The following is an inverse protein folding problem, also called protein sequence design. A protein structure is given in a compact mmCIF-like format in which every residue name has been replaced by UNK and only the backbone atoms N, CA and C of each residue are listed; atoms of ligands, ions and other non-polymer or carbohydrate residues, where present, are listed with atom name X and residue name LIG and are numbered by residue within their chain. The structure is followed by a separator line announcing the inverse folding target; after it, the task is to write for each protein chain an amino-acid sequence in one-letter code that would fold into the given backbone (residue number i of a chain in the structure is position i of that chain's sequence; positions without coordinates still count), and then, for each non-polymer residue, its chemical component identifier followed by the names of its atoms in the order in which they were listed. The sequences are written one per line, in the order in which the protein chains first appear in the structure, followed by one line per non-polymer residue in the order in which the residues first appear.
data_IF_424049563071
#
_entry.id   IF_424049563071
#
_cell.length_a   1.000
_cell.length_b   1.000
_cell.length_c   1.000
_cell.angle_alpha   90.00
_cell.angle_beta   90.00
_cell.angle_gamma   90.00
#
_symmetry.space_group_name_H-M   'P 1'
#
loop_
_entity.id
_entity.type
_entity.pdbx_description
1 polymer ?
#
# COMPACT_ATOMS: atom_id res chain seq x y z
N UNK A 1 19.18 21.89 32.70
CA UNK A 1 19.39 20.46 33.10
C UNK A 1 19.60 19.44 32.39
N UNK A 2 20.42 18.47 31.84
CA UNK A 2 20.96 17.83 30.27
C UNK A 2 20.07 16.94 30.50
N UNK A 3 18.62 16.82 29.88
CA UNK A 3 18.15 15.60 29.43
C UNK A 3 18.35 15.21 28.26
N UNK A 4 19.37 15.40 27.69
CA UNK A 4 20.26 15.28 26.07
C UNK A 4 21.73 14.49 26.11
N UNK A 5 21.83 14.40 27.47
CA UNK A 5 23.14 13.18 27.66
C UNK A 5 23.23 12.10 27.07
N UNK A 6 22.39 11.31 27.77
CA UNK A 6 22.05 9.55 27.11
C UNK A 6 21.55 9.40 25.45
N UNK A 7 20.56 10.78 25.10
CA UNK A 7 20.47 10.97 23.80
C UNK A 7 21.70 11.01 23.29
N UNK A 8 22.43 11.49 23.25
CA UNK A 8 24.15 12.08 22.59
C UNK A 8 24.27 10.68 23.02
N UNK A 9 25.05 10.03 24.08
CA UNK A 9 25.52 8.79 23.92
C UNK A 9 25.00 7.64 23.33
N UNK A 10 24.21 7.20 23.22
CA UNK A 10 23.11 6.90 22.12
C UNK A 10 23.42 6.91 20.93
N UNK A 11 23.44 8.15 20.49
CA UNK A 11 24.00 8.06 19.33
C UNK A 11 25.45 8.22 19.14
N UNK A 12 26.41 8.74 19.88
CA UNK A 12 27.63 7.97 19.44
C UNK A 12 28.08 6.71 19.57
N UNK A 13 27.11 5.56 20.62
CA UNK A 13 27.14 3.77 19.97
C UNK A 13 26.34 3.70 18.59
N UNK A 14 25.69 4.40 18.23
CA UNK A 14 24.66 3.79 16.95
C UNK A 14 25.55 4.63 15.38
N UNK A 15 26.35 5.20 15.42
CA UNK A 15 26.97 5.54 14.38
C UNK A 15 28.30 4.41 13.69
N UNK A 16 26.83 3.34 12.81
CA UNK A 16 27.71 2.73 11.88
C UNK A 16 26.68 3.09 10.85
N UNK A 17 26.86 3.56 9.77
CA UNK A 17 25.94 4.12 9.16
C UNK A 17 26.24 3.65 7.85
N UNK A 18 25.28 2.96 6.91
CA UNK A 18 25.09 2.76 5.62
C UNK A 18 25.25 3.89 4.16
N UNK A 19 25.84 4.26 3.08
CA UNK A 19 25.62 5.18 2.68
C UNK A 19 25.29 4.78 1.06
N UNK A 20 24.42 5.02 0.73
CA UNK A 20 23.86 4.81 -1.15
C UNK A 20 24.67 5.86 -1.85
N UNK A 21 25.27 6.79 -1.47
CA UNK A 21 25.54 7.93 -2.28
C UNK A 21 26.92 7.62 -3.15
N UNK A 22 26.13 8.40 -4.71
CA UNK A 22 26.95 7.38 -6.13
C UNK A 22 28.57 8.25 -6.80
N UNK A 23 27.78 9.68 -6.05
CA UNK A 23 28.52 10.47 -6.39
C UNK A 23 29.81 10.61 -5.84
N UNK A 24 30.94 10.78 -6.19
CA UNK A 24 32.57 10.45 -5.62
C UNK A 24 32.78 11.57 -4.98
N UNK A 25 32.28 13.09 -5.63
CA UNK A 25 32.75 13.98 -4.89
C UNK A 25 31.64 14.13 -3.04
N UNK A 26 30.36 13.66 -3.37
CA UNK A 26 29.71 14.07 -2.06
C UNK A 26 30.20 12.97 -1.40
N UNK A 27 30.69 11.68 -1.54
CA UNK A 27 31.42 10.32 -0.97
C UNK A 27 32.50 10.80 -0.30
N UNK A 28 33.54 11.64 -0.51
CA UNK A 28 34.84 12.08 -0.22
C UNK A 28 34.35 13.42 0.63
N UNK A 29 33.76 14.40 0.50
CA UNK A 29 33.16 14.97 1.40
C UNK A 29 32.63 14.27 2.98
N UNK A 30 31.67 13.91 2.65
CA UNK A 30 31.08 12.68 3.79
C UNK A 30 32.33 11.95 4.58
N UNK A 31 33.04 11.69 3.49
CA UNK A 31 34.03 10.83 4.69
C UNK A 31 35.02 11.74 5.60
N UNK A 32 35.26 13.21 4.62
CA UNK A 32 36.15 13.44 5.27
C UNK A 32 35.54 14.46 6.71
N UNK A 33 34.27 14.72 6.72
CA UNK A 33 33.55 15.39 7.69
C UNK A 33 33.15 14.49 8.83
N UNK A 34 32.52 13.09 8.70
CA UNK A 34 32.43 12.14 9.22
C UNK A 34 33.28 11.04 10.57
N UNK A 35 32.74 11.68 11.69
CA UNK A 35 33.85 10.63 12.29
C UNK A 35 32.85 9.21 13.05
N UNK A 36 32.73 8.81 11.64
CA UNK A 36 31.81 7.52 12.23
C UNK A 36 32.15 6.31 10.97
N UNK A 37 31.79 5.14 11.33
CA UNK A 37 32.40 4.06 10.46
C UNK A 37 30.92 4.05 9.18
N UNK A 38 31.79 4.56 8.05
CA UNK A 38 30.45 4.59 7.23
C UNK A 38 31.41 2.93 6.23
N UNK A 39 29.61 2.43 5.73
CA UNK A 39 29.85 1.64 4.38
C UNK A 39 29.55 1.87 3.18
N UNK A 40 30.02 2.26 2.38
CA UNK A 40 29.73 3.23 1.03
C UNK A 40 29.07 1.35 0.69
N UNK A 41 27.41 1.74 0.53
CA UNK A 41 26.70 0.03 -0.29
C UNK A 41 27.39 0.18 -1.47
N UNK A 42 27.21 0.65 -2.62
CA UNK A 42 27.42 0.70 -3.85
C UNK A 42 28.92 0.42 -4.06
N UNK A 43 29.92 1.09 -3.64
CA UNK A 43 31.03 1.15 -3.93
C UNK A 43 31.77 -0.05 -3.20
N UNK A 44 31.62 -1.09 -2.53
CA UNK A 44 31.74 -2.30 -2.13
C UNK A 44 31.62 -3.47 -2.93
N UNK A 45 30.40 -3.23 -3.41
CA UNK A 45 29.90 -4.19 -4.74
C UNK A 45 30.39 -3.74 -5.87
N UNK A 46 29.85 -2.58 -6.76
CA UNK A 46 30.02 -2.26 -7.91
C UNK A 46 31.48 -2.44 -8.35
N UNK A 47 32.76 -2.07 -7.57
CA UNK A 47 33.99 -2.54 -8.38
C UNK A 47 34.29 -4.07 -8.45
N UNK A 48 33.83 -4.78 -7.78
CA UNK A 48 34.05 -6.31 -7.81
C UNK A 48 33.03 -6.59 -9.09
N UNK A 49 31.94 -5.89 -9.30
CA UNK A 49 30.72 -6.66 -10.27
C UNK A 49 31.42 -6.25 -11.84
N UNK A 50 31.76 -5.06 -11.43
CA UNK A 50 32.26 -4.64 -12.99
C UNK A 50 33.76 -5.59 -13.35
N UNK A 51 34.46 -6.09 -12.46
CA UNK A 51 35.84 -6.56 -12.81
C UNK A 51 35.35 -8.12 -13.51
N UNK A 52 33.97 -8.69 -12.86
CA UNK A 52 33.28 -9.80 -12.92
C UNK A 52 32.85 -9.90 -14.35
N UNK A 53 31.90 -8.97 -14.28
CA UNK A 53 31.26 -8.98 -15.82
C UNK A 53 31.79 -8.34 -17.17
N UNK A 54 32.86 -7.71 -16.86
CA UNK A 54 34.17 -6.65 -17.75
C UNK A 54 33.27 -5.33 -18.09
N UNK A 55 32.07 -4.96 -17.45
CA UNK A 55 32.05 -3.58 -17.78
C UNK A 55 31.75 -2.45 -17.05
N UNK A 56 32.10 -1.35 -16.81
CA UNK A 56 32.31 -0.41 -16.63
C UNK A 56 30.84 0.14 -16.09
N UNK A 57 30.61 0.05 -14.43
CA UNK A 57 29.16 1.13 -14.41
C UNK A 57 29.57 2.78 -14.67
N UNK A 58 28.27 2.83 -15.28
CA UNK A 58 28.11 4.23 -15.98
C UNK A 58 27.60 5.47 -14.71
N UNK A 59 27.85 5.36 -13.66
CA UNK A 59 27.80 5.67 -11.90
C UNK A 59 26.91 6.98 -12.40
N UNK A 60 25.72 6.79 -13.29
CA UNK A 60 24.74 8.00 -13.01
C UNK A 60 23.31 7.67 -11.98
N UNK A 61 23.38 8.99 -11.62
CA UNK A 61 22.35 8.81 -10.14
C UNK A 61 21.04 9.20 -10.93
N UNK A 62 19.66 8.50 -10.46
CA UNK A 62 18.92 8.22 -10.39
C UNK A 62 18.16 7.47 -11.61
N UNK A 63 19.17 6.64 -12.20
CA UNK A 63 18.84 6.02 -13.59
C UNK A 63 18.28 4.37 -13.39
N UNK A 64 17.77 4.49 -12.14
CA UNK A 64 16.84 2.90 -11.90
C UNK A 64 16.50 2.42 -12.85
N UNK A 65 15.51 3.26 -13.63
CA UNK A 65 14.80 3.03 -15.00
C UNK A 65 15.09 3.60 -16.00
N UNK A 66 15.30 3.03 -16.85
CA UNK A 66 15.67 3.30 -18.64
C UNK A 66 14.69 4.47 -18.78
N UNK A 67 14.93 5.57 -19.39
CA UNK A 67 14.12 6.55 -19.74
C UNK A 67 13.08 6.80 -20.87
N UNK A 68 12.90 5.45 -21.55
CA UNK A 68 11.63 4.37 -22.30
C UNK A 68 10.28 4.82 -21.12
N UNK A 69 10.17 4.72 -19.67
CA UNK A 69 9.10 4.82 -19.24
C UNK A 69 8.72 5.70 -17.56
N UNK A 70 9.05 6.63 -18.24
CA UNK A 70 9.38 7.99 -17.24
C UNK A 70 7.30 8.48 -16.95
N UNK A 71 6.48 8.40 -18.09
CA UNK A 71 5.39 8.14 -17.91
C UNK A 71 4.68 7.37 -16.82
N UNK A 72 5.07 5.71 -17.31
CA UNK A 72 4.47 5.00 -16.49
C UNK A 72 4.99 4.65 -14.83
N UNK A 73 6.12 5.28 -15.02
CA UNK A 73 6.63 5.27 -13.85
C UNK A 73 5.68 6.23 -12.90
N UNK A 74 5.54 7.50 -13.29
CA UNK A 74 4.92 8.76 -12.55
C UNK A 74 3.14 8.00 -12.57
N UNK A 75 2.48 7.61 -13.88
CA UNK A 75 1.34 6.93 -13.46
C UNK A 75 1.07 5.86 -12.62
N UNK A 76 2.59 5.76 -11.82
CA UNK A 76 2.40 4.20 -10.34
C UNK A 76 2.59 5.06 -9.38
N UNK A 77 3.73 6.21 -9.46
CA UNK A 77 4.00 6.54 -8.34
C UNK A 77 2.69 7.95 -8.15
N UNK A 78 1.56 8.06 -8.74
CA UNK A 78 0.38 8.78 -8.48
C UNK A 78 -0.40 7.94 -8.16
N UNK A 79 -0.67 6.72 -8.56
CA UNK A 79 -1.83 6.13 -8.27
C UNK A 79 -1.72 5.58 -6.83
N UNK A 80 0.08 5.36 -6.51
CA UNK A 80 0.43 4.77 -5.00
C UNK A 80 0.21 6.20 -4.03
N UNK A 81 0.50 7.44 -4.34
CA UNK A 81 0.17 8.81 -3.43
C UNK A 81 -0.94 8.49 -3.43
N UNK A 82 -2.08 8.57 -4.49
CA UNK A 82 -3.99 8.41 -4.44
C UNK A 82 -4.33 7.87 -3.82
N UNK A 83 -4.02 6.53 -3.78
CA UNK A 83 -4.15 5.24 -2.36
C UNK A 83 -3.71 5.28 -1.74
N UNK A 84 -2.50 5.66 -1.10
CA UNK A 84 -2.47 6.21 0.24
C UNK A 84 -3.06 7.33 1.23
N UNK A 85 -3.39 8.41 0.72
CA UNK A 85 -4.39 9.05 0.81
C UNK A 85 -5.56 8.67 0.80
N UNK A 86 -6.27 8.43 0.00
CA UNK A 86 -7.45 7.53 -0.03
C UNK A 86 -7.74 6.03 1.04
N UNK A 87 -6.74 5.83 1.89
CA UNK A 87 -6.78 4.73 2.71
C UNK A 87 -7.86 4.72 3.92
N UNK A 88 -8.75 3.60 4.64
CA UNK A 88 -9.38 3.90 5.71
C UNK A 88 -10.25 5.30 5.46
N UNK A 89 -11.06 5.13 4.51
CA UNK A 89 -12.13 6.62 4.74
C UNK A 89 -10.75 7.84 5.03
N UNK A 90 -10.06 8.19 4.75
CA UNK A 90 -9.59 9.05 5.50
C UNK A 90 -9.62 10.78 4.87
N UNK A 91 -10.30 10.74 3.55
CA UNK A 91 -10.60 11.27 3.03
C UNK A 91 -11.27 11.11 1.78
N UNK A 92 -13.03 11.51 2.00
CA UNK A 92 -14.29 11.37 0.52
C UNK A 92 -13.84 12.42 -0.96
N UNK A 93 -12.60 13.39 -0.23
CA UNK A 93 -12.81 14.28 -1.27
C UNK A 93 -11.82 13.54 -2.96
N UNK A 94 -12.65 13.67 -4.01
CA UNK A 94 -11.69 12.70 -5.34
C UNK A 94 -11.96 11.42 -5.33
N UNK A 95 -12.50 11.00 -4.49
CA UNK A 95 -13.14 9.71 -4.73
C UNK A 95 -13.27 9.33 -6.14
N UNK A 96 -14.09 10.40 -6.87
CA UNK A 96 -14.73 10.08 -8.04
C UNK A 96 -13.41 10.64 -9.14
N UNK A 97 -12.05 10.39 -8.95
CA UNK A 97 -10.91 10.41 -9.50
C UNK A 97 -10.75 8.80 -9.17
N UNK A 98 -10.81 7.83 -8.42
CA UNK A 98 -10.37 6.63 -8.23
C UNK A 98 -10.83 5.70 -9.61
N UNK A 99 -9.80 4.87 -10.00
CA UNK A 99 -10.38 3.63 -11.25
C UNK A 99 -10.87 2.69 -10.68
N UNK A 100 -10.42 2.28 -9.26
CA UNK A 100 -11.63 0.96 -8.02
C UNK A 100 -11.99 2.16 -6.85
N UNK A 101 -13.00 1.43 -6.07
CA UNK A 101 -13.18 1.96 -4.77
C UNK A 101 -13.91 0.55 -4.01
N UNK A 102 -12.66 0.43 -3.55
CA UNK A 102 -13.10 -0.98 -2.26
C UNK A 102 -13.41 -0.55 -1.49
N UNK A 103 -14.69 -1.27 -0.90
CA UNK A 103 -15.70 -1.21 -0.39
C UNK A 103 -15.87 -2.66 0.83
N UNK A 104 -16.21 -2.47 1.86
CA UNK A 104 -16.48 -3.66 2.78
C UNK A 104 -15.75 -3.24 4.48
N UNK A 105 -16.02 -4.52 5.37
CA UNK A 105 -15.98 -4.19 6.86
C UNK A 105 -14.68 -4.28 7.00
N UNK A 106 -14.15 -3.66 8.10
CA UNK A 106 -12.33 -3.59 8.08
C UNK A 106 -11.60 -4.81 9.10
N UNK A 107 -10.84 -4.87 8.26
CA UNK A 107 -10.20 -6.30 8.21
C UNK A 107 -10.49 -7.04 6.93
N UNK A 108 -11.23 -6.76 5.77
CA UNK A 108 -11.44 -7.87 5.44
C UNK A 108 -10.40 -7.41 4.09
N UNK A 109 -9.01 -7.02 4.20
CA UNK A 109 -8.34 -7.39 3.16
C UNK A 109 -7.95 -5.83 1.77
N UNK A 110 -8.91 -5.05 2.41
CA UNK A 110 -9.12 -3.95 1.23
C UNK A 110 -7.67 -3.10 1.38
N UNK A 111 -7.37 -2.76 2.04
CA UNK A 111 -5.97 -1.83 2.25
C UNK A 111 -4.62 -2.62 1.41
N UNK A 112 -4.48 -3.72 1.72
CA UNK A 112 -3.21 -4.26 1.06
C UNK A 112 -3.68 -4.49 -0.44
N UNK A 113 -5.13 -4.74 -1.17
CA UNK A 113 -5.71 -4.82 -2.06
C UNK A 113 -5.55 -3.81 -2.98
N UNK A 114 -5.42 -2.43 -2.10
CA UNK A 114 -5.61 -1.31 -2.70
C UNK A 114 -4.28 -0.96 -3.22
N UNK A 115 -3.31 -0.55 -2.69
CA UNK A 115 -2.02 -0.88 -2.74
C UNK A 115 -1.61 -1.70 -3.60
N UNK A 116 -1.37 -3.26 -3.73
CA UNK A 116 -1.56 -4.21 -4.55
C UNK A 116 -1.72 -3.13 -6.04
N UNK A 117 -2.66 -3.38 -5.95
CA UNK A 117 -3.27 -2.41 -7.63
C UNK A 117 -2.71 -1.51 -7.91
N UNK A 118 -2.84 -0.49 -7.06
CA UNK A 118 -1.73 0.92 -7.79
C UNK A 118 -0.24 0.50 -7.61
N UNK A 119 0.55 -0.35 -7.17
CA UNK A 119 2.08 -0.58 -7.07
C UNK A 119 1.80 -1.65 -8.19
N UNK A 120 1.31 -2.81 -8.59
CA UNK A 120 0.98 -3.42 -9.75
C UNK A 120 0.99 -2.87 -10.69
N UNK A 121 -0.10 -2.38 -11.09
CA UNK A 121 -1.19 -2.02 -12.20
C UNK A 121 -1.47 -0.63 -12.16
N UNK A 122 -0.96 0.31 -11.41
CA UNK A 122 -0.91 1.96 -11.53
C UNK A 122 -1.94 2.52 -11.59
N UNK A 123 -2.92 1.76 -10.95
CA UNK A 123 -4.59 1.67 -10.55
C UNK A 123 -4.88 2.40 -9.47
N UNK A 124 -5.51 4.03 -9.58
CA UNK A 124 -5.91 4.30 -8.41
C UNK A 124 -7.38 3.76 -7.49
N UNK A 125 -6.71 2.97 -6.26
CA UNK A 125 -7.40 2.38 -5.66
C UNK A 125 -7.60 2.77 -4.50
N UNK A 126 -9.20 3.48 -3.85
CA UNK A 126 -9.87 4.05 -3.33
C UNK A 126 -10.59 3.01 -1.80
N UNK A 127 -9.99 3.35 -0.94
CA UNK A 127 -10.21 2.08 0.51
C UNK A 127 -11.36 2.45 0.95
N UNK A 128 -12.62 2.13 1.04
CA UNK A 128 -13.86 2.69 2.23
C UNK A 128 -14.08 1.76 2.88
N UNK A 129 -13.90 1.95 4.47
CA UNK A 129 -14.32 0.82 5.75
C UNK A 129 -15.83 1.19 5.66
N UNK A 130 -16.70 -0.10 5.67
CA UNK A 130 -18.12 -0.12 5.78
C UNK A 130 -17.84 0.28 7.75
N UNK A 131 -19.14 1.14 7.84
CA UNK A 131 -19.16 1.47 9.61
C UNK A 131 -20.60 0.85 10.30
N UNK A 132 -20.63 0.69 11.57
CA UNK A 132 -21.76 0.44 12.08
C UNK A 132 -22.86 1.55 12.01
N UNK A 133 -22.49 2.87 11.68
CA UNK A 133 -23.39 3.99 10.77
C UNK A 133 -24.24 3.97 9.64
N UNK A 134 -23.29 3.22 8.68
CA UNK A 134 -24.27 2.59 7.49
C UNK A 134 -25.12 1.68 7.21
N UNK A 135 -24.07 0.65 8.34
CA UNK A 135 -25.40 -0.46 8.32
C UNK A 135 -26.75 0.03 9.03
N UNK A 136 -27.08 1.22 10.13
CA UNK A 136 -27.67 1.80 11.10
C UNK A 136 -29.13 2.07 9.61
N UNK A 137 -28.36 2.93 8.63
CA UNK A 137 -28.49 3.83 7.85
C UNK A 137 -29.25 3.03 6.66
N UNK A 138 -28.86 1.62 6.54
CA UNK A 138 -28.85 0.38 5.78
C UNK A 138 -29.06 1.37 3.42
N UNK A 139 -27.89 1.91 3.57
CA UNK A 139 -27.86 2.85 2.16
C UNK A 139 -26.40 3.05 2.18
N UNK A 140 -26.29 3.34 1.01
CA UNK A 140 -24.64 3.32 0.74
C UNK A 140 -24.04 4.89 1.65
N UNK A 141 -23.49 4.70 1.63
CA UNK A 141 -22.52 6.28 2.15
C UNK A 141 -22.93 7.20 0.71
N UNK A 142 -23.17 8.12 1.22
CA UNK A 142 -23.38 9.79 0.10
C UNK A 142 -21.98 9.70 -0.69
N UNK A 143 -20.98 9.37 0.01
CA UNK A 143 -19.63 9.68 -0.68
C UNK A 143 -19.25 8.67 -1.91
N UNK A 144 -19.72 7.71 -2.08
CA UNK A 144 -20.18 6.66 -2.73
C UNK A 144 -21.03 6.25 -4.15
N UNK A 145 -22.01 7.55 -3.65
CA UNK A 145 -23.09 7.44 -4.97
C UNK A 145 -22.82 7.79 -6.45
N UNK A 146 -21.56 8.83 -6.18
CA UNK A 146 -21.09 8.91 -7.71
C UNK A 146 -19.83 8.25 -8.21
N UNK A 147 -19.45 7.32 -7.32
CA UNK A 147 -19.06 6.23 -7.67
C UNK A 147 -19.11 4.87 -8.17
N UNK A 148 -20.55 4.35 -8.20
CA UNK A 148 -21.14 3.21 -8.06
C UNK A 148 -20.76 2.19 -8.75
N UNK A 149 -20.52 2.71 -10.02
CA UNK A 149 -20.47 1.58 -11.24
C UNK A 149 -18.61 1.17 -11.29
N UNK A 150 -17.82 1.85 -10.53
CA UNK A 150 -16.27 1.75 -9.94
C UNK A 150 -16.22 0.93 -8.69
N UNK A 151 -17.26 0.67 -8.10
CA UNK A 151 -17.40 0.29 -6.42
C UNK A 151 -17.10 -1.18 -6.65
N UNK A 152 -16.24 -2.24 -5.67
CA UNK A 152 -16.10 -3.40 -5.63
C UNK A 152 -16.00 -4.22 -3.98
N UNK A 153 -16.89 -4.66 -3.83
CA UNK A 153 -16.72 -5.21 -2.13
C UNK A 153 -16.17 -6.08 -1.66
N UNK A 154 -15.55 -6.22 -0.79
CA UNK A 154 -14.38 -7.61 -0.27
C UNK A 154 -15.15 -7.74 1.02
N UNK A 155 -15.78 -8.99 1.02
CA UNK A 155 -16.67 -9.71 2.04
C UNK A 155 -14.94 -10.78 2.94
N UNK A 156 -15.42 -11.31 4.05
CA UNK A 156 -14.40 -12.61 4.78
C UNK A 156 -15.49 -12.88 5.58
N UNK A 157 -14.80 -14.81 5.88
CA UNK A 157 -15.55 -15.06 6.82
C UNK A 157 -15.31 -14.45 8.18
N UNK A 158 -16.58 -14.60 8.92
CA UNK A 158 -16.57 -13.82 10.49
C UNK A 158 -15.33 -14.62 10.97
N UNK A 159 -15.75 -16.16 11.44
CA UNK A 159 -13.89 -15.79 11.98
C UNK A 159 -13.57 -16.10 11.82
N UNK A 160 -12.64 -15.94 10.12
CA UNK A 160 -11.20 -15.38 9.97
C UNK A 160 -11.05 -14.29 10.22
N UNK A 161 -12.31 -13.05 10.45
CA UNK A 161 -12.13 -11.67 10.86
C UNK A 161 -12.01 -11.92 12.30
N UNK A 162 -13.06 -12.57 13.08
CA UNK A 162 -12.66 -12.23 14.41
C UNK A 162 -11.27 -12.63 14.82
N UNK A 163 -10.69 -13.80 14.38
CA UNK A 163 -9.55 -14.33 14.49
C UNK A 163 -8.30 -12.89 14.43
N UNK A 164 -8.13 -12.26 13.09
CA UNK A 164 -7.60 -11.18 13.10
C UNK A 164 -7.87 -10.45 13.83
N UNK A 165 -9.32 -9.61 14.08
CA UNK A 165 -9.12 -8.65 15.27
C UNK A 165 -8.58 -8.86 16.49
N UNK A 166 -8.86 -10.02 16.77
CA UNK A 166 -8.77 -10.57 18.12
C UNK A 166 -7.11 -10.60 18.37
N UNK A 167 -6.09 -10.80 17.48
CA UNK A 167 -4.62 -10.57 16.86
C UNK A 167 -4.63 -9.50 17.89
N UNK A 168 -5.20 -8.24 17.21
CA UNK A 168 -4.74 -6.88 17.30
C UNK A 168 -5.79 -6.22 18.87
N UNK A 169 -6.65 -6.75 19.09
CA UNK A 169 -7.44 -6.55 20.35
C UNK A 169 -8.12 -7.45 20.91
N UNK A 170 -7.32 -8.03 21.70
CA UNK A 170 -7.85 -9.51 22.48
C UNK A 170 -9.36 -9.10 22.96
N UNK A 171 -9.68 -10.24 23.33
CA UNK A 171 -10.95 -9.71 24.06
C UNK A 171 -11.89 -8.40 24.26
N UNK A 172 -12.06 -7.94 22.88
CA UNK A 172 -12.75 -6.48 22.70
C UNK A 172 -14.20 -7.06 22.02
N UNK A 173 -15.29 -6.29 22.58
CA UNK A 173 -16.47 -6.21 21.33
C UNK A 173 -16.19 -6.59 19.62
N UNK A 174 -15.16 -5.64 19.35
CA UNK A 174 -14.86 -5.19 17.89
C UNK A 174 -14.44 -6.78 17.20
N UNK A 175 -13.94 -7.45 18.07
CA UNK A 175 -13.36 -8.89 17.94
C UNK A 175 -13.97 -10.12 18.07
N UNK A 176 -15.20 -9.72 18.55
CA UNK A 176 -16.28 -11.24 19.17
C UNK A 176 -16.97 -11.58 17.86
N UNK A 177 -17.40 -13.30 18.04
CA UNK A 177 -17.72 -13.48 16.72
C UNK A 177 -19.06 -12.92 16.46
N UNK A 178 -19.94 -12.91 17.11
CA UNK A 178 -21.14 -11.92 17.16
C UNK A 178 -21.13 -11.05 16.57
N UNK A 179 -19.73 -10.01 16.55
CA UNK A 179 -20.20 -8.53 16.10
C UNK A 179 -19.64 -8.62 14.58
N UNK A 180 -18.47 -9.74 14.35
CA UNK A 180 -18.19 -9.90 13.03
C UNK A 180 -19.05 -10.69 11.92
N UNK A 181 -19.55 -11.55 12.72
CA UNK A 181 -21.54 -11.98 11.99
C UNK A 181 -22.03 -10.94 11.53
N UNK A 182 -22.19 -10.12 12.75
CA UNK A 182 -23.61 -9.22 11.97
C UNK A 182 -23.27 -8.02 11.03
N UNK A 183 -21.55 -7.48 11.31
CA UNK A 183 -20.84 -6.81 10.35
C UNK A 183 -20.81 -7.21 8.87
N UNK A 184 -20.17 -8.52 8.91
CA UNK A 184 -20.07 -9.37 7.58
C UNK A 184 -21.44 -9.12 6.44
N UNK A 185 -22.35 -9.79 7.72
CA UNK A 185 -24.31 -10.11 7.00
C UNK A 185 -24.33 -8.92 6.80
N UNK A 186 -24.34 -7.74 7.41
CA UNK A 186 -24.60 -6.47 7.12
C UNK A 186 -24.13 -5.58 5.98
N UNK A 187 -23.04 -5.87 5.88
CA UNK A 187 -21.84 -5.45 4.78
C UNK A 187 -22.57 -6.14 3.50
N UNK A 188 -22.63 -7.36 3.56
CA UNK A 188 -23.07 -8.17 2.52
C UNK A 188 -24.58 -7.77 1.98
N UNK A 189 -25.50 -7.57 2.83
CA UNK A 189 -26.91 -7.00 2.40
C UNK A 189 -26.80 -5.91 2.15
N UNK A 190 -26.03 -5.13 1.92
CA UNK A 190 -26.07 -3.88 1.67
C UNK A 190 -25.27 -3.84 0.25
N UNK A 191 -24.40 -4.26 -0.28
CA UNK A 191 -23.99 -4.67 -1.48
C UNK A 191 -24.45 -5.76 -2.26
N UNK A 192 -25.45 -6.66 -2.05
CA UNK A 192 -26.25 -7.46 -2.44
C UNK A 192 -27.64 -6.33 -2.68
N UNK A 193 -28.13 -5.06 -1.94
CA UNK A 193 -29.06 -4.54 -2.47
C UNK A 193 -28.98 -3.39 -3.66
N UNK A 194 -27.55 -3.15 -2.90
CA UNK A 194 -27.12 -1.76 -3.78
C UNK A 194 -26.64 -2.36 -5.70
N UNK A 195 -26.37 -3.83 -5.68
CA UNK A 195 -25.98 -4.23 -6.74
C UNK A 195 -24.22 -4.42 -6.75
N UNK A 196 -23.60 -4.41 -5.65
CA UNK A 196 -22.33 -4.42 -5.85
C UNK A 196 -21.64 -5.59 -5.93
N UNK A 197 -21.10 -5.63 -6.62
CA UNK A 197 -20.01 -7.26 -6.83
C UNK A 197 -18.84 -6.95 -5.80
N UNK A 198 -18.61 -8.42 -5.52
CA UNK A 198 -18.03 -8.45 -4.24
C UNK A 198 -17.55 -9.77 -4.13
N UNK A 199 -16.52 -10.28 -3.82
CA UNK A 199 -15.95 -11.71 -3.23
C UNK A 199 -15.34 -11.76 -1.89
N UNK A 200 -15.07 -13.06 -1.83
CA UNK A 200 -14.29 -13.15 -0.52
C UNK A 200 -12.97 -13.29 -0.38
N UNK A 201 -12.09 -12.17 0.72
CA UNK A 201 -10.94 -12.27 0.87
C UNK A 201 -10.44 -13.90 2.18
N UNK A 202 -10.93 -14.74 1.79
CA UNK A 202 -10.90 -15.66 2.99
C UNK A 202 -9.98 -16.41 2.92
N UNK A 203 -9.63 -17.11 1.23
CA UNK A 203 -8.75 -17.91 1.22
C UNK A 203 -8.10 -17.37 0.00
N UNK A 204 -8.21 -16.74 -0.54
CA UNK A 204 -7.94 -15.95 -1.57
C UNK A 204 -6.36 -15.24 -1.54
N UNK A 205 -5.55 -15.19 -2.19
CA UNK A 205 -4.40 -14.21 -2.24
C UNK A 205 -4.60 -12.70 -2.91
N UNK A 206 -3.72 -11.78 -2.47
CA UNK A 206 -4.04 -10.62 -2.95
C UNK A 206 -4.04 -10.67 -4.36
N UNK A 207 -3.15 -11.28 -5.05
CA UNK A 207 -2.93 -11.31 -6.43
C UNK A 207 -4.60 -11.68 -7.46
N UNK A 208 -4.75 -12.71 -6.55
CA UNK A 208 -5.89 -13.35 -7.20
C UNK A 208 -7.05 -12.32 -6.76
N UNK A 209 -7.07 -11.79 -5.90
CA UNK A 209 -8.59 -10.73 -5.70
C UNK A 209 -8.00 -9.58 -6.50
N UNK A 210 -7.00 -8.87 -6.94
CA UNK A 210 -6.64 -7.77 -7.41
C UNK A 210 -6.89 -8.16 -8.84
N UNK A 211 -6.86 -9.55 -9.41
CA UNK A 211 -7.13 -10.04 -11.31
C UNK A 211 -8.59 -10.08 -11.25
N UNK A 212 -9.08 -10.50 -10.20
CA UNK A 212 -10.97 -10.41 -10.13
C UNK A 212 -11.65 -9.60 -10.02
N UNK A 213 -10.80 -8.43 -9.43
CA UNK A 213 -11.42 -7.01 -9.48
C UNK A 213 -11.41 -6.53 -10.90
N UNK A 214 -10.08 -6.62 -11.50
CA UNK A 214 -9.85 -5.83 -12.61
C UNK A 214 -10.45 -5.89 -14.00
N UNK A 215 -11.19 -8.00 -14.07
CA UNK A 215 -11.57 -8.53 -14.16
C UNK A 215 -13.48 -8.35 -14.77
N UNK A 216 -13.54 -7.77 -13.10
CA UNK A 216 -15.04 -7.91 -13.13
C UNK A 216 -15.69 -6.62 -13.47
N UNK A 217 -14.78 -5.54 -12.87
CA UNK A 217 -15.08 -4.01 -13.62
C UNK A 217 -14.27 -3.71 -14.44
N UNK A 218 -14.14 -4.54 -15.81
CA UNK A 218 -13.22 -4.48 -16.90
C UNK A 218 -12.32 -3.05 -17.14
N UNK A 219 -11.59 -3.20 -16.10
CA UNK A 219 -10.04 -2.30 -15.93
C UNK A 219 -9.30 -2.70 -16.69
N UNK A 220 -9.13 -1.96 -17.76
CA UNK A 220 -7.85 -2.25 -18.72
C UNK A 220 -6.52 -2.23 -18.57
N UNK A 221 -5.72 -2.47 -18.23
CA UNK A 221 -4.61 -3.15 -18.30
C UNK A 221 -4.03 -2.69 -19.38
N UNK A 222 -2.68 -1.33 -19.21
CA UNK A 222 -1.59 -1.51 -20.28
C UNK A 222 -0.96 -2.75 -20.29
N UNK A 223 -0.58 -3.38 -21.26
CA UNK A 223 0.27 -4.71 -21.23
C UNK A 223 1.40 -4.47 -20.95
N UNK A 224 2.20 -3.52 -20.92
CA UNK A 224 3.00 -2.85 -20.71
C UNK A 224 3.34 -3.01 -19.25
N UNK A 225 2.12 -3.12 -18.13
CA UNK A 225 2.15 -2.34 -17.33
C UNK A 225 2.42 -3.89 -15.95
N UNK A 226 2.23 -5.25 -16.60
CA UNK A 226 2.33 -6.13 -15.83
C UNK A 226 3.96 -6.47 -16.04
N UNK A 227 4.44 -6.81 -14.85
CA UNK A 227 5.91 -7.20 -14.81
C UNK A 227 5.72 -9.29 -14.80
#
# INVERSE_FOLDING_TARGET
RDLHYPLRRQRQMCIRDSSTLVAGSLASTFNEYCNAFVIALFRSFVGPLERELGVPSDHSVGKSHEIGDQERYNRRIDAINYTLAHDDGQTNKGLEDADVVLVGVSRSGKTPTSLYLAMQYGIKAANYPLIPEDFERGELPPALENCKDKIFGLSISPKRLSEIRGERRPNSKYASIENCEYEVEEAQRMMDREGIKYLSSTSKSIEEISATILLELKINIDPHMSM
#
